data_IF_537073497551
#
_entry.id   IF_537073497551
#
_cell.length_a   1.000
_cell.length_b   1.000
_cell.length_c   1.000
_cell.angle_alpha   90.00
_cell.angle_beta   90.00
_cell.angle_gamma   90.00
#
_symmetry.space_group_name_H-M   'P 1'
#
loop_
_entity.id
_entity.type
_entity.pdbx_description
1 polymer ?
#
# COMPACT_ATOMS: atom_id res chain seq x y z
N UNK A 1 12.78 -15.83 -12.10
CA UNK A 1 12.20 -14.57 -12.62
C UNK A 1 12.90 -14.10 -14.19
N UNK A 2 12.08 -13.93 -15.03
CA UNK A 2 12.84 -12.92 -15.84
C UNK A 2 13.27 -11.94 -15.46
N UNK A 3 14.04 -10.61 -16.17
CA UNK A 3 14.44 -9.65 -15.36
C UNK A 3 13.04 -8.79 -15.91
N UNK A 4 12.50 -9.22 -17.21
CA UNK A 4 11.66 -8.51 -17.89
C UNK A 4 10.32 -8.74 -17.10
N UNK A 5 9.76 -9.64 -16.86
CA UNK A 5 8.95 -10.39 -15.73
C UNK A 5 8.88 -9.41 -14.66
N UNK A 6 10.36 -9.00 -13.97
CA UNK A 6 10.40 -8.45 -12.41
C UNK A 6 10.16 -7.08 -13.04
N UNK A 7 10.04 -6.30 -14.06
CA UNK A 7 9.71 -4.68 -14.34
C UNK A 7 8.17 -5.02 -14.70
N UNK A 8 7.75 -5.61 -15.61
CA UNK A 8 5.88 -5.84 -15.35
C UNK A 8 5.09 -6.30 -14.25
N UNK A 9 5.70 -7.07 -13.07
CA UNK A 9 5.03 -7.31 -12.06
C UNK A 9 5.13 -6.30 -11.17
N UNK A 10 6.20 -5.28 -11.21
CA UNK A 10 6.06 -4.12 -10.80
C UNK A 10 5.53 -3.23 -10.83
N UNK A 11 5.39 -2.80 -12.44
CA UNK A 11 4.35 -2.07 -12.70
C UNK A 11 2.86 -1.97 -12.30
N UNK A 12 2.54 -3.61 -12.71
CA UNK A 12 0.90 -4.16 -12.29
C UNK A 12 1.28 -3.72 -10.64
N UNK A 13 1.95 -3.52 -9.98
CA UNK A 13 1.59 -3.56 -8.58
C UNK A 13 1.67 -2.04 -8.29
N UNK A 14 2.43 -0.92 -9.14
CA UNK A 14 1.93 0.26 -8.71
C UNK A 14 0.94 1.07 -9.81
N UNK A 15 0.13 0.22 -10.51
CA UNK A 15 -1.27 0.41 -10.98
C UNK A 15 -2.41 0.03 -10.13
N UNK A 16 -2.17 -1.10 -9.53
CA UNK A 16 -3.20 -1.41 -8.16
C UNK A 16 -2.88 -0.50 -7.23
N UNK A 17 -1.61 0.12 -6.71
CA UNK A 17 -1.53 1.39 -6.06
C UNK A 17 -2.33 2.56 -6.70
N UNK A 18 -2.08 2.67 -7.68
CA UNK A 18 -2.68 3.67 -8.12
C UNK A 18 -4.47 3.77 -8.47
N UNK A 19 -4.81 2.46 -8.61
CA UNK A 19 -6.18 2.11 -8.78
C UNK A 19 -6.84 2.66 -7.12
N UNK A 20 -6.31 2.35 -5.72
CA UNK A 20 -6.99 2.10 -4.72
C UNK A 20 -6.80 4.27 -4.14
N UNK A 21 -5.74 4.56 -4.47
CA UNK A 21 -5.05 6.29 -4.41
C UNK A 21 -6.03 6.62 -4.81
N UNK A 22 -6.41 6.58 -6.34
CA UNK A 22 -7.63 7.29 -7.45
C UNK A 22 -8.75 7.45 -6.77
N UNK A 23 -9.32 6.40 -6.28
CA UNK A 23 -10.71 6.40 -5.43
C UNK A 23 -11.18 7.02 -4.18
N UNK A 24 -9.97 7.41 -3.59
CA UNK A 24 -9.45 8.14 -2.56
C UNK A 24 -9.34 9.54 -2.76
N UNK A 25 -8.76 10.10 -4.14
CA UNK A 25 -8.73 11.29 -4.91
C UNK A 25 -10.16 12.23 -4.92
N UNK A 26 -10.98 10.71 -5.01
CA UNK A 26 -12.61 11.66 -5.61
C UNK A 26 -13.24 11.88 -4.26
N UNK A 27 -13.49 11.03 -3.33
CA UNK A 27 -13.93 11.84 -2.12
C UNK A 27 -12.77 10.73 -0.99
N UNK A 28 -12.94 11.58 0.48
CA UNK A 28 -12.32 10.90 1.07
C UNK A 28 -12.91 10.30 2.24
N UNK A 29 -14.18 10.88 2.35
CA UNK A 29 -15.62 10.43 3.01
C UNK A 29 -15.78 9.47 3.99
N UNK A 30 -16.28 8.25 2.87
CA UNK A 30 -16.11 7.38 2.67
C UNK A 30 -15.16 6.17 3.92
N UNK A 31 -14.04 6.77 3.99
CA UNK A 31 -12.83 6.19 4.78
C UNK A 31 -13.33 6.52 6.30
N UNK A 32 -13.97 7.59 6.72
CA UNK A 32 -14.83 7.62 7.78
C UNK A 32 -15.31 6.34 8.63
N UNK A 33 -16.44 5.58 7.78
CA UNK A 33 -17.35 4.61 7.94
C UNK A 33 -16.15 3.23 8.31
N UNK A 34 -15.63 3.35 6.97
CA UNK A 34 -14.70 2.45 7.07
C UNK A 34 -13.58 2.44 8.20
N UNK A 35 -12.55 3.45 8.96
CA UNK A 35 -11.93 3.53 10.44
C UNK A 35 -12.72 2.78 11.48
N UNK A 36 -14.41 3.39 11.47
CA UNK A 36 -15.31 3.41 12.74
C UNK A 36 -15.43 1.69 12.48
N UNK A 37 -15.78 1.51 11.71
CA UNK A 37 -16.20 0.19 11.36
C UNK A 37 -15.08 -1.20 11.29
N UNK A 38 -13.79 -0.81 11.00
CA UNK A 38 -12.29 -1.53 11.47
C UNK A 38 -11.80 -1.44 12.63
N UNK A 39 -12.51 -0.57 13.37
CA UNK A 39 -12.01 0.13 14.41
C UNK A 39 -12.80 -0.91 15.65
N UNK A 40 -14.18 -1.10 15.37
CA UNK A 40 -15.27 -2.17 16.30
C UNK A 40 -14.61 -3.69 15.85
N UNK A 41 -14.64 -3.82 14.73
CA UNK A 41 -14.56 -5.68 14.39
C UNK A 41 -13.01 -5.99 14.71
N UNK A 42 -11.59 -4.91 14.78
CA UNK A 42 -10.65 -5.16 15.11
C UNK A 42 -10.06 -6.49 16.68
N UNK A 43 -9.72 -7.66 16.42
CA UNK A 43 -10.08 -8.25 17.31
C UNK A 43 -8.77 -8.47 18.38
N UNK A 44 -7.36 -7.14 17.87
CA UNK A 44 -6.41 -6.98 18.57
C UNK A 44 -6.68 -5.55 19.52
N UNK A 45 -6.69 -5.75 21.00
CA UNK A 45 -7.16 -4.93 21.70
C UNK A 45 -6.31 -3.69 21.30
N UNK A 46 -5.14 -3.78 21.62
CA UNK A 46 -4.19 -2.48 21.25
C UNK A 46 -4.85 -1.62 20.05
N UNK A 47 -4.40 -2.42 19.19
CA UNK A 47 -5.06 -1.31 18.06
C UNK A 47 -6.38 -0.80 17.77
N UNK A 48 -7.24 -1.95 18.53
CA UNK A 48 -8.73 -1.31 18.37
C UNK A 48 -8.90 -0.64 19.54
N UNK A 49 -7.81 0.02 20.76
CA UNK A 49 -8.09 1.01 20.84
C UNK A 49 -7.52 2.76 20.19
N UNK A 50 -6.62 1.99 19.75
CA UNK A 50 -5.67 2.93 18.90
C UNK A 50 -6.73 3.44 17.88
N UNK A 51 -6.84 2.86 16.74
CA UNK A 51 -7.76 3.04 15.68
C UNK A 51 -8.84 4.16 16.50
N UNK A 52 -9.78 3.84 17.73
CA UNK A 52 -11.03 4.46 18.29
C UNK A 52 -10.70 5.68 18.68
N UNK A 53 -9.51 6.10 19.65
CA UNK A 53 -9.06 7.19 20.20
C UNK A 53 -8.18 8.48 19.35
N UNK A 54 -7.31 7.58 18.19
CA UNK A 54 -6.79 8.47 17.50
C UNK A 54 -6.90 8.38 16.00
N UNK A 55 -7.27 6.99 15.40
CA UNK A 55 -7.41 7.38 14.18
C UNK A 55 -9.04 7.66 13.93
N UNK A 56 -9.56 7.42 14.52
CA UNK A 56 -11.14 7.56 14.01
C UNK A 56 -11.72 9.18 14.48
N UNK A 57 -11.19 9.88 15.28
CA UNK A 57 -11.14 10.96 15.49
C UNK A 57 -10.35 11.89 14.83
N UNK A 58 -9.64 11.63 14.20
CA UNK A 58 -8.70 12.62 13.50
C UNK A 58 -8.27 12.03 11.70
N UNK A 59 -9.66 11.32 11.21
CA UNK A 59 -9.83 10.20 10.45
C UNK A 59 -9.37 10.95 8.98
N UNK A 60 -9.38 12.15 8.98
CA UNK A 60 -9.17 13.43 7.45
C UNK A 60 -8.02 12.86 7.38
N UNK A 61 -6.87 13.09 8.46
CA UNK A 61 -5.46 13.35 8.56
C UNK A 61 -5.30 12.27 8.02
N UNK A 62 -5.57 10.74 9.25
CA UNK A 62 -5.02 9.69 8.26
C UNK A 62 -5.46 8.97 7.07
N UNK A 63 -6.52 9.30 6.71
CA UNK A 63 -7.18 9.47 5.18
C UNK A 63 -6.23 9.89 4.01
N UNK A 64 -6.04 11.43 4.05
CA UNK A 64 -5.24 12.06 3.57
C UNK A 64 -4.05 11.36 3.21
N UNK A 65 -3.04 11.61 4.46
CA UNK A 65 -1.71 10.99 4.62
C UNK A 65 -1.61 9.77 3.71
N UNK A 66 -2.49 8.82 3.99
CA UNK A 66 -2.49 7.24 3.30
C UNK A 66 -3.09 7.49 1.96
N UNK A 67 -3.73 8.30 1.52
CA UNK A 67 -3.75 8.57 -0.07
C UNK A 67 -2.35 8.74 -0.63
N UNK A 68 -1.78 9.72 -0.03
CA UNK A 68 -0.79 10.17 -0.16
C UNK A 68 0.49 9.45 -0.62
N UNK A 69 0.36 9.16 0.54
CA UNK A 69 1.71 7.48 0.84
C UNK A 69 1.31 6.57 -0.74
N UNK A 70 0.07 6.44 -0.63
CA UNK A 70 -0.39 5.34 -1.64
C UNK A 70 0.29 5.32 -3.22
N UNK A 71 -0.35 6.90 -3.36
CA UNK A 71 0.35 7.61 -4.79
C UNK A 71 1.45 7.90 -5.03
N UNK A 72 2.21 7.70 -3.97
CA UNK A 72 3.80 8.09 -3.82
C UNK A 72 4.33 7.00 -4.40
N UNK A 73 3.86 5.25 -3.65
CA UNK A 73 4.35 3.93 -3.92
C UNK A 73 3.92 3.79 -5.35
N UNK A 74 2.45 4.31 -5.85
CA UNK A 74 2.04 4.05 -6.90
C UNK A 74 3.20 4.33 -8.19
N UNK A 75 3.56 5.79 -8.18
CA UNK A 75 4.14 6.54 -8.94
C UNK A 75 5.81 5.50 -8.86
N UNK A 76 6.17 5.98 -8.24
CA UNK A 76 7.58 4.93 -7.77
C UNK A 76 7.77 4.13 -8.28
N UNK A 77 6.28 2.74 -7.87
CA UNK A 77 6.79 1.43 -8.66
C UNK A 77 6.43 1.61 -9.97
N UNK A 78 5.85 2.69 -10.87
CA UNK A 78 5.63 2.65 -12.07
C UNK A 78 6.62 3.05 -12.75
N UNK A 79 7.20 4.07 -12.17
CA UNK A 79 8.57 4.76 -13.12
C UNK A 79 10.06 3.57 -13.14
N UNK A 80 9.93 3.17 -11.57
CA UNK A 80 10.80 1.84 -11.35
C UNK A 80 11.93 3.03 -10.68
N UNK A 81 11.76 4.10 -9.64
CA UNK A 81 12.42 5.09 -8.97
C UNK A 81 12.45 4.56 -7.76
N UNK A 82 13.72 4.68 -6.84
CA UNK A 82 13.60 4.02 -5.54
C UNK A 82 12.82 3.21 -5.33
N UNK A 83 12.66 2.16 -6.11
CA UNK A 83 12.08 0.85 -6.12
C UNK A 83 12.36 -0.26 -5.07
N UNK A 84 13.43 0.22 -4.29
CA UNK A 84 13.54 -0.79 -3.11
C UNK A 84 12.27 -0.02 -1.92
N UNK A 85 12.93 1.16 -1.84
CA UNK A 85 12.05 2.42 -0.81
C UNK A 85 10.69 2.25 -1.40
N UNK A 86 10.08 2.17 -2.72
CA UNK A 86 8.34 2.45 -2.65
C UNK A 86 8.11 0.58 -2.70
N UNK A 87 8.62 -0.19 -2.38
CA UNK A 87 8.38 -1.49 -2.28
C UNK A 87 8.16 -2.17 -0.86
N UNK A 88 9.45 -1.27 0.23
CA UNK A 88 9.01 -1.06 1.59
C UNK A 88 7.95 -0.35 2.07
N UNK A 89 7.83 0.63 1.53
CA UNK A 89 6.52 1.32 1.60
C UNK A 89 5.18 0.85 1.49
N UNK A 90 4.98 0.40 0.00
CA UNK A 90 3.85 -1.03 -0.16
C UNK A 90 3.90 -1.85 0.55
N UNK A 91 4.62 -2.31 0.85
CA UNK A 91 4.42 -3.52 2.19
C UNK A 91 4.14 -3.21 3.52
N UNK A 92 4.42 -1.73 3.81
CA UNK A 92 4.01 -1.04 5.62
C UNK A 92 2.22 -0.73 4.61
N UNK A 93 2.20 -0.13 4.09
CA UNK A 93 0.97 -0.26 3.63
C UNK A 93 -0.08 -0.90 3.71
N UNK A 94 0.13 -2.33 3.33
CA UNK A 94 -0.78 -3.16 2.38
C UNK A 94 -0.40 -4.15 3.90
N UNK A 95 0.71 -4.11 4.91
CA UNK A 95 0.43 -4.81 6.03
C UNK A 95 -0.69 -3.80 6.68
N UNK A 96 -0.64 -2.75 7.20
CA UNK A 96 -1.57 -1.82 7.80
C UNK A 96 -2.90 -2.21 7.56
N UNK A 97 -3.26 -2.00 6.09
CA UNK A 97 -4.60 -2.66 5.70
C UNK A 97 -4.88 -4.09 5.72
N UNK A 98 -4.05 -4.97 5.51
CA UNK A 98 -4.39 -6.19 6.46
C UNK A 98 -4.48 -6.58 8.01
N UNK A 99 -4.02 -5.34 8.75
CA UNK A 99 -4.22 -5.33 10.46
C UNK A 99 -5.28 -4.70 10.35
N UNK A 100 -5.91 -4.05 9.65
CA UNK A 100 -6.96 -2.92 10.17
C UNK A 100 -7.76 -2.83 9.78
N UNK A 101 -7.97 -3.24 7.86
CA UNK A 101 -9.17 -3.12 7.32
C UNK A 101 -9.83 -4.78 7.31
N UNK A 102 -8.84 -5.98 7.16
CA UNK A 102 -9.08 -7.01 6.75
C UNK A 102 -10.17 -7.71 7.66
N UNK A 103 -10.23 -7.56 8.77
CA UNK A 103 -11.30 -7.66 10.38
C UNK A 103 -12.12 -7.20 9.86
N UNK A 104 -12.85 -6.07 9.70
CA UNK A 104 -14.23 -5.73 9.22
C UNK A 104 -14.45 -6.28 7.71
N UNK A 105 -13.80 -6.38 6.71
CA UNK A 105 -14.17 -7.66 5.67
C UNK A 105 -15.44 -8.40 6.20
N UNK A 106 -16.73 -9.38 5.54
CA UNK A 106 -17.14 -9.91 6.00
C UNK A 106 -16.76 -11.45 5.72
N UNK A 107 -16.53 -10.85 4.44
CA UNK A 107 -16.06 -11.76 3.51
C UNK A 107 -15.18 -12.75 3.47
N UNK A 108 -14.63 -13.91 3.51
CA UNK A 108 -12.97 -14.57 3.90
C UNK A 108 -12.75 -14.52 2.26
N UNK A 109 -13.06 -14.72 1.46
CA UNK A 109 -12.51 -14.56 0.35
C UNK A 109 -11.85 -12.94 -0.11
N UNK A 110 -12.80 -11.79 0.12
CA UNK A 110 -12.02 -10.28 -0.23
C UNK A 110 -10.90 -10.35 0.71
N UNK A 111 -11.16 -10.80 2.24
CA UNK A 111 -10.09 -10.76 3.07
C UNK A 111 -8.67 -11.02 2.27
N UNK A 112 -8.44 -11.91 1.57
CA UNK A 112 -7.23 -12.35 0.90
C UNK A 112 -6.39 -11.69 0.01
N UNK A 113 -7.31 -10.65 -0.43
CA UNK A 113 -7.07 -9.59 -1.11
C UNK A 113 -5.81 -8.63 0.04
N UNK A 114 -5.95 -8.52 0.54
CA UNK A 114 -5.08 -7.41 1.57
C UNK A 114 -4.14 -8.48 2.18
N UNK A 115 -4.01 -9.56 2.51
CA UNK A 115 -2.92 -10.66 2.95
C UNK A 115 -1.93 -11.03 1.10
N UNK A 116 -2.83 -10.79 0.21
CA UNK A 116 -2.09 -11.01 -1.33
C UNK A 116 -1.56 -9.56 -1.40
N UNK A 117 -1.82 -8.64 -1.05
CA UNK A 117 -1.49 -7.53 -1.67
C UNK A 117 0.07 -7.06 -0.44
N UNK A 118 0.10 -8.05 0.32
CA UNK A 118 1.31 -7.69 1.89
C UNK A 118 2.82 -8.62 0.94
N UNK A 119 1.99 -9.78 0.36
CA UNK A 119 2.67 -11.14 -0.53
C UNK A 119 3.52 -10.60 -1.91
N UNK A 120 2.50 -9.47 -2.58
CA UNK A 120 3.26 -8.95 -3.77
C UNK A 120 3.95 -7.71 -3.80
N UNK A 121 3.97 -7.00 -2.67
CA UNK A 121 4.93 -6.19 -2.32
C UNK A 121 6.05 -6.47 -1.74
N UNK A 122 5.94 -7.57 -0.97
CA UNK A 122 7.06 -8.58 -0.76
C UNK A 122 7.80 -8.93 -1.90
N UNK A 123 7.65 -9.64 -2.79
CA UNK A 123 7.72 -9.99 -4.15
C UNK A 123 8.16 -9.48 -4.56
N UNK A 124 8.13 -8.04 -4.76
CA UNK A 124 8.50 -6.64 -5.79
C UNK A 124 9.90 -6.46 -4.90
N UNK A 125 10.40 -6.22 -3.57
CA UNK A 125 11.31 -6.00 -3.15
C UNK A 125 12.60 -7.27 -3.16
N UNK A 126 11.74 -8.81 -3.26
CA UNK A 126 13.07 -9.31 -3.95
C UNK A 126 13.26 -9.70 -5.01
N UNK A 127 12.06 -9.36 -6.32
CA UNK A 127 12.54 -8.95 -7.58
C UNK A 127 13.22 -7.90 -8.18
N UNK A 128 13.34 -6.85 -7.30
CA UNK A 128 13.86 -5.37 -7.86
C UNK A 128 13.06 -5.24 -8.81
N UNK A 129 14.29 -4.02 -9.35
CA UNK A 129 13.32 -2.95 -10.39
C UNK A 129 13.53 -3.65 -11.50
N UNK A 130 14.53 -4.31 -12.08
CA UNK A 130 13.85 -5.08 -13.41
C UNK A 130 14.91 -4.05 -14.57
N UNK A 131 14.73 -4.39 -15.79
CA UNK A 131 15.58 -4.04 -16.92
C UNK A 131 14.82 -2.47 -17.04
N UNK A 132 13.62 -2.52 -17.00
CA UNK A 132 12.52 -1.12 -17.54
C UNK A 132 12.55 -0.17 -16.31
N UNK A 133 13.61 0.55 -15.25
CA UNK A 133 13.48 1.26 -14.35
C UNK A 133 14.29 2.60 -14.59
N UNK A 134 14.26 3.88 -13.79
CA UNK A 134 14.73 4.83 -13.80
C UNK A 134 16.22 4.64 -13.15
N UNK A 135 15.92 3.46 -11.82
CA UNK A 135 17.09 3.45 -11.06
C UNK A 135 18.05 3.00 -11.64
N UNK A 136 18.29 2.23 -13.04
CA UNK A 136 19.21 1.74 -13.65
C UNK A 136 20.25 3.30 -14.26
N UNK A 137 19.57 4.36 -14.19
CA UNK A 137 20.28 5.24 -14.63
C UNK A 137 21.33 5.75 -13.60
N UNK A 138 22.06 6.03 -13.71
CA UNK A 138 23.49 6.80 -13.22
C UNK A 138 23.34 7.92 -12.53
N UNK A 139 22.82 8.77 -12.84
CA UNK A 139 22.11 10.00 -12.34
C UNK A 139 21.24 9.97 -10.66
N UNK A 140 20.78 8.67 -10.28
CA UNK A 140 20.07 8.02 -9.38
C UNK A 140 20.90 7.78 -8.59
N UNK A 141 21.35 8.19 -7.15
CA UNK A 141 22.09 7.82 -6.36
C UNK A 141 21.95 6.23 -5.84
N UNK A 142 23.04 6.07 -5.51
CA UNK A 142 23.32 4.68 -5.22
C UNK A 142 21.85 3.62 -3.65
N UNK A 143 22.36 4.83 -2.75
CA UNK A 143 21.34 4.54 -2.03
C UNK A 143 19.70 4.70 -1.91
N UNK A 144 19.42 5.02 -3.37
CA UNK A 144 18.02 4.51 -3.52
C UNK A 144 17.75 3.72 -4.68
N UNK A 145 18.89 3.08 -5.21
CA UNK A 145 18.42 1.87 -6.47
C UNK A 145 18.09 0.50 -5.39
#
# INVERSE_FOLDING_TARGET
MSETWASAFRIIVGIFWLYFASTKWQSVDWTRGLIQSAAAANPISGLKEFLANVVAPNWVVFSVAQTIAETLVAILLILGLATRWASIGGLLLATNLALVVAFEVADPGFRWLYYLAVLVNAQVIVSGAGPIALDRFKWVPAFLR
#
